data_IF_825103674253
#
_entry.id   IF_825103674253
#
_cell.length_a   1.000
_cell.length_b   1.000
_cell.length_c   1.000
_cell.angle_alpha   90.00
_cell.angle_beta   90.00
_cell.angle_gamma   90.00
#
_symmetry.space_group_name_H-M   'P 1'
#
loop_
_entity.id
_entity.type
_entity.pdbx_description
1 polymer ?
#
# COMPACT_ATOMS: atom_id res chain seq x y z
N UNK A 1 37.03 -10.17 6.59
CA UNK A 1 36.13 -10.42 6.09
C UNK A 1 35.08 -10.15 5.96
N UNK A 2 34.85 -9.12 5.15
CA UNK A 2 33.13 -8.55 4.91
C UNK A 2 31.78 -9.19 4.98
N UNK A 3 31.21 -9.07 5.94
CA UNK A 3 29.83 -9.67 6.78
C UNK A 3 28.76 -9.33 5.41
N UNK A 4 28.12 -10.43 5.64
CA UNK A 4 26.95 -10.20 4.37
C UNK A 4 25.50 -9.92 5.38
N UNK A 5 24.94 -8.64 5.36
CA UNK A 5 23.78 -8.05 6.15
C UNK A 5 22.83 -8.06 5.30
N UNK A 6 21.80 -8.51 5.49
CA UNK A 6 20.31 -8.69 4.73
C UNK A 6 19.47 -8.14 5.56
N UNK A 7 18.37 -7.05 4.45
CA UNK A 7 17.49 -6.47 4.89
C UNK A 7 16.01 -7.10 4.85
N UNK A 8 15.29 -6.93 6.30
CA UNK A 8 13.88 -7.41 5.57
C UNK A 8 13.06 -7.03 4.52
N UNK A 9 12.18 -7.56 3.99
CA UNK A 9 11.60 -7.38 3.08
C UNK A 9 9.91 -6.52 2.72
N UNK A 10 9.44 -5.92 2.38
CA UNK A 10 8.40 -5.36 2.92
C UNK A 10 7.57 -4.41 1.38
N UNK A 11 6.42 -5.08 0.37
CA UNK A 11 5.70 -5.01 -0.22
C UNK A 11 4.79 -3.98 0.34
N UNK A 12 4.71 -3.27 -0.54
CA UNK A 12 3.51 -1.71 -0.74
C UNK A 12 2.24 -2.14 -1.52
N UNK A 13 2.23 -3.19 -2.18
CA UNK A 13 1.12 -3.51 -2.97
C UNK A 13 1.47 -4.24 -4.36
N UNK A 14 1.04 -4.02 -5.22
CA UNK A 14 0.98 -4.75 -6.61
C UNK A 14 -0.21 -4.39 -7.55
N UNK A 15 0.59 -3.84 -9.08
CA UNK A 15 -0.72 -3.97 -10.04
C UNK A 15 -0.86 -5.63 -10.78
N UNK A 16 -1.74 -5.84 -10.55
CA UNK A 16 -2.02 -7.23 -11.36
C UNK A 16 -2.75 -7.26 -12.58
N UNK A 17 -1.66 -8.13 -13.70
CA UNK A 17 -2.41 -8.27 -14.62
C UNK A 17 -3.28 -9.06 -14.83
N UNK A 18 -4.69 -8.62 -16.04
CA UNK A 18 -4.80 -8.98 -16.83
C UNK A 18 -5.59 -10.38 -17.02
N UNK A 19 -5.96 -11.40 -15.42
CA UNK A 19 -5.71 -13.25 -15.88
C UNK A 19 -6.79 -13.30 -16.99
N UNK A 20 -6.04 -14.62 -17.43
CA UNK A 20 -6.55 -15.75 -18.48
C UNK A 20 -7.32 -16.18 -17.99
N UNK A 21 -9.03 -16.36 -18.93
CA UNK A 21 -9.98 -17.36 -18.41
C UNK A 21 -9.35 -18.59 -17.82
N UNK A 22 -8.23 -19.09 -18.31
CA UNK A 22 -7.85 -20.66 -17.60
C UNK A 22 -7.55 -20.15 -16.16
N UNK A 23 -6.88 -19.18 -16.07
CA UNK A 23 -6.34 -19.28 -14.74
C UNK A 23 -7.64 -18.59 -13.76
N UNK A 24 -8.65 -17.76 -14.66
CA UNK A 24 -10.28 -17.88 -13.40
C UNK A 24 -11.10 -18.91 -13.51
N UNK A 25 -11.30 -19.59 -14.78
CA UNK A 25 -11.94 -21.41 -14.59
C UNK A 25 -11.60 -22.12 -13.78
N UNK A 26 -9.95 -22.22 -13.57
CA UNK A 26 -9.24 -23.37 -12.30
C UNK A 26 -9.59 -22.58 -10.88
N UNK A 27 -9.61 -21.42 -10.91
CA UNK A 27 -9.41 -20.59 -9.35
C UNK A 27 -11.43 -20.93 -9.19
N UNK A 28 -11.89 -20.55 -10.10
CA UNK A 28 -13.72 -20.58 -9.85
C UNK A 28 -14.13 -22.09 -9.29
N UNK A 29 -13.39 -22.72 -9.95
CA UNK A 29 -13.83 -24.38 -9.55
C UNK A 29 -13.30 -24.73 -8.19
N UNK A 30 -12.47 -23.56 -7.51
CA UNK A 30 -12.63 -24.29 -6.08
C UNK A 30 -12.99 -23.16 -5.25
N UNK A 31 -14.03 -22.07 -5.65
CA UNK A 31 -14.29 -20.97 -4.94
C UNK A 31 -16.08 -21.66 -4.15
N UNK A 32 -16.40 -22.59 -4.80
CA UNK A 32 -17.76 -23.21 -4.65
C UNK A 32 -18.44 -22.68 -3.10
N UNK A 33 -19.54 -22.33 -3.08
CA UNK A 33 -20.12 -21.88 -1.86
C UNK A 33 -19.33 -20.60 -1.01
N UNK A 34 -18.76 -19.99 -1.95
CA UNK A 34 -17.74 -19.08 -1.35
C UNK A 34 -18.25 -17.67 -2.42
N UNK A 35 -18.78 -16.32 -1.74
CA UNK A 35 -18.90 -15.16 -2.48
C UNK A 35 -17.42 -14.71 -2.96
N UNK A 36 -17.09 -14.85 -4.09
CA UNK A 36 -15.75 -13.99 -4.94
C UNK A 36 -16.34 -13.90 -5.69
N UNK A 37 -15.49 -12.65 -6.44
CA UNK A 37 -15.42 -12.04 -7.23
C UNK A 37 -13.80 -12.06 -8.19
N UNK A 38 -13.76 -11.23 -9.21
CA UNK A 38 -12.27 -10.47 -9.95
C UNK A 38 -11.41 -10.04 -8.95
N UNK A 39 -11.88 -9.49 -8.31
CA UNK A 39 -11.29 -8.87 -6.91
C UNK A 39 -10.24 -9.02 -6.09
N UNK A 40 -11.84 -10.28 -5.40
CA UNK A 40 -11.27 -11.13 -4.72
C UNK A 40 -10.11 -12.22 -5.01
N UNK A 41 -10.10 -12.33 -6.49
CA UNK A 41 -9.05 -13.08 -7.12
C UNK A 41 -7.45 -12.21 -7.46
N UNK A 42 -7.93 -11.17 -7.71
CA UNK A 42 -6.45 -10.77 -7.80
C UNK A 42 -6.05 -10.36 -6.66
N UNK A 43 -6.55 -10.20 -5.74
CA UNK A 43 -6.13 -9.77 -4.24
C UNK A 43 -5.32 -11.12 -3.83
N UNK A 44 -5.95 -12.46 -3.94
CA UNK A 44 -4.84 -13.59 -3.17
C UNK A 44 -4.07 -14.17 -4.61
N UNK A 45 -3.63 -13.70 -5.79
CA UNK A 45 -2.76 -13.64 -6.63
C UNK A 45 -1.85 -12.67 -6.28
N UNK A 46 -1.98 -11.62 -5.94
CA UNK A 46 -0.89 -10.68 -5.76
C UNK A 46 -0.14 -10.88 -4.18
N UNK A 47 -1.05 -11.54 -3.39
CA UNK A 47 -0.53 -11.79 -1.88
C UNK A 47 0.52 -13.92 -2.17
N UNK A 48 0.30 -14.28 -3.13
CA UNK A 48 0.55 -16.05 -3.50
C UNK A 48 1.73 -15.66 -3.51
N UNK A 49 2.01 -14.96 -4.71
CA UNK A 49 3.75 -14.71 -5.35
C UNK A 49 4.82 -14.21 -4.96
N UNK A 50 4.28 -13.29 -3.26
CA UNK A 50 4.82 -12.82 -2.25
C UNK A 50 6.07 -13.63 -1.40
N UNK A 51 6.36 -14.52 -1.51
CA UNK A 51 7.20 -15.62 -0.59
C UNK A 51 8.80 -15.21 -0.54
N UNK A 52 9.53 -14.37 -1.34
CA UNK A 52 10.75 -13.18 -0.33
C UNK A 52 10.34 -12.31 0.17
N UNK A 53 9.01 -11.91 0.31
CA UNK A 53 8.75 -10.51 1.04
C UNK A 53 8.17 -11.26 2.62
N UNK A 54 8.95 -10.29 3.70
CA UNK A 54 8.83 -10.76 5.13
C UNK A 54 7.10 -9.95 5.33
N UNK A 55 7.12 -8.32 5.13
CA UNK A 55 5.90 -7.66 5.53
C UNK A 55 5.20 -8.00 4.38
N UNK A 56 4.29 -8.86 4.11
CA UNK A 56 3.58 -9.10 2.61
C UNK A 56 2.11 -7.63 2.66
N UNK A 57 2.04 -7.59 1.11
CA UNK A 57 0.70 -6.71 1.42
C UNK A 57 -0.36 -6.87 0.33
N UNK A 58 -1.13 -7.48 0.27
CA UNK A 58 -2.18 -7.51 -0.90
C UNK A 58 -2.43 -6.00 -1.21
N UNK A 59 -3.41 -6.33 -2.28
CA UNK A 59 -4.12 -5.18 -3.28
C UNK A 59 -3.38 -4.18 -3.85
N UNK A 60 -3.41 -3.00 -4.24
CA UNK A 60 -3.01 -2.40 -5.44
C UNK A 60 -4.46 -1.27 -5.68
N UNK A 61 -4.08 -0.27 -6.85
CA UNK A 61 -5.01 0.73 -7.19
C UNK A 61 -6.11 0.25 -7.46
N UNK A 62 -5.89 -1.03 -8.41
CA UNK A 62 -7.46 -1.89 -8.84
C UNK A 62 -8.03 -2.08 -7.75
N UNK A 63 -7.85 -2.17 -6.39
CA UNK A 63 -8.55 -2.30 -5.34
C UNK A 63 -9.55 -1.25 -5.07
N UNK A 64 -9.07 0.07 -5.95
CA UNK A 64 -9.93 1.38 -5.60
C UNK A 64 -11.81 0.45 -5.90
N UNK A 65 -11.68 0.17 -6.90
CA UNK A 65 -13.16 -0.39 -7.69
C UNK A 65 -14.05 -1.03 -6.20
N UNK A 66 -13.77 -1.70 -5.08
CA UNK A 66 -13.93 -2.51 -3.67
C UNK A 66 -14.21 -1.23 -3.18
N UNK A 67 -13.51 0.16 -3.00
CA UNK A 67 -13.68 1.26 -2.16
C UNK A 67 -14.87 1.42 -2.52
N UNK A 68 -14.84 1.95 -3.53
CA UNK A 68 -15.91 3.15 -4.35
C UNK A 68 -17.44 2.36 -4.02
N UNK A 69 -17.56 0.77 -4.53
CA UNK A 69 -18.33 -0.03 -4.32
C UNK A 69 -18.42 -0.27 -2.80
N UNK A 70 -17.69 -0.03 -1.94
CA UNK A 70 -18.13 0.02 -0.21
C UNK A 70 -18.76 1.38 0.20
N UNK A 71 -18.98 2.76 -0.31
CA UNK A 71 -19.04 3.98 -0.43
C UNK A 71 -20.23 4.13 -0.49
N UNK A 72 -21.35 4.54 0.56
CA UNK A 72 -22.75 4.57 0.49
C UNK A 72 -23.11 6.13 -0.19
N UNK A 73 -23.66 6.71 -0.79
CA UNK A 73 -24.10 8.32 -1.37
C UNK A 73 -23.57 8.13 -2.91
N UNK A 74 -22.74 7.39 -2.84
CA UNK A 74 -21.88 7.41 -4.25
C UNK A 74 -23.22 7.05 -5.67
N UNK A 75 -22.99 7.74 -6.70
CA UNK A 75 -23.52 7.43 -7.79
C UNK A 75 -22.54 7.93 -9.33
N UNK A 76 -21.78 6.57 -9.68
CA UNK A 76 -21.26 7.18 -10.92
C UNK A 76 -19.77 7.67 -10.71
N UNK A 77 -19.15 7.33 -9.26
CA UNK A 77 -17.86 8.56 -8.52
C UNK A 77 -18.59 9.78 -8.15
N UNK A 78 -19.65 9.97 -8.21
CA UNK A 78 -20.35 11.08 -7.50
C UNK A 78 -20.96 11.42 -6.38
N UNK A 79 -20.40 12.09 -5.35
CA UNK A 79 -21.21 11.88 -3.86
C UNK A 79 -22.10 12.53 -3.99
N UNK A 80 -23.01 12.26 -3.91
CA UNK A 80 -24.91 12.76 -4.28
C UNK A 80 -25.75 12.85 -3.00
N UNK A 81 -25.04 12.47 -1.86
CA UNK A 81 -25.58 12.45 -0.47
C UNK A 81 -24.65 12.27 0.85
N UNK A 82 -25.12 12.47 1.80
CA UNK A 82 -23.79 11.53 3.04
C UNK A 82 -23.66 10.82 2.71
N UNK A 83 -21.84 10.61 3.24
CA UNK A 83 -21.11 9.17 2.89
C UNK A 83 -21.54 8.09 3.88
N UNK A 84 -21.66 7.04 3.64
CA UNK A 84 -21.08 6.12 4.74
C UNK A 84 -20.77 4.54 3.99
N UNK A 85 -20.86 3.56 5.09
CA UNK A 85 -19.71 2.38 4.42
C UNK A 85 -21.20 1.47 4.46
N UNK A 86 -20.70 0.64 3.08
CA UNK A 86 -21.14 -1.15 3.12
C UNK A 86 -19.81 -1.59 3.29
N UNK A 87 -19.55 -2.43 4.46
CA UNK A 87 -18.32 -2.76 5.04
C UNK A 87 -18.12 -4.93 4.26
N UNK A 88 -19.84 -4.89 3.66
CA UNK A 88 -19.67 -6.73 3.71
C UNK A 88 -18.41 -7.07 2.10
N UNK A 89 -18.16 -6.64 1.84
CA UNK A 89 -17.11 -7.20 0.67
C UNK A 89 -15.35 -6.87 0.87
N UNK A 90 -15.68 -5.84 1.82
CA UNK A 90 -13.90 -5.26 2.16
C UNK A 90 -13.79 -6.36 3.47
N UNK A 91 -14.48 -6.92 4.30
CA UNK A 91 -14.62 -7.79 5.49
C UNK A 91 -14.39 -9.42 4.68
N UNK A 92 -15.04 -9.64 3.88
CA UNK A 92 -14.43 -10.73 3.43
C UNK A 92 -13.43 -10.87 2.31
N UNK A 93 -13.15 -10.07 2.12
CA UNK A 93 -11.51 -10.04 1.37
C UNK A 93 -10.50 -9.80 2.66
N UNK A 94 -10.77 -8.67 3.45
CA UNK A 94 -9.63 -8.90 4.66
C UNK A 94 -9.94 -10.35 5.30
N UNK A 95 -10.54 -11.22 5.14
CA UNK A 95 -10.58 -12.64 6.21
C UNK A 95 -10.05 -13.29 4.78
N UNK A 96 -9.60 -13.32 3.47
CA UNK A 96 -9.71 -14.05 2.62
C UNK A 96 -7.79 -13.41 3.11
N UNK A 97 -7.51 -12.47 2.80
CA UNK A 97 -5.95 -11.75 2.87
C UNK A 97 -5.19 -12.73 4.07
N UNK A 98 -6.22 -12.61 5.30
CA UNK A 98 -5.68 -13.02 6.62
C UNK A 98 -5.75 -14.90 6.65
N UNK A 99 -6.50 -15.38 5.74
CA UNK A 99 -5.92 -16.78 5.86
C UNK A 99 -5.54 -17.44 4.51
N UNK A 100 -4.61 -16.75 3.81
CA UNK A 100 -3.73 -16.80 2.75
C UNK A 100 -2.41 -16.48 3.42
N UNK A 101 -2.56 -15.29 4.43
CA UNK A 101 -1.31 -14.56 5.11
C UNK A 101 -1.50 -13.85 5.75
N UNK A 102 -1.02 -14.50 7.38
CA UNK A 102 -1.46 -13.83 8.67
C UNK A 102 -0.69 -12.57 8.95
N UNK A 103 -0.90 -11.36 9.22
CA UNK A 103 -0.29 -10.37 9.20
C UNK A 103 0.13 -9.27 8.16
N UNK A 104 -0.79 -9.78 6.63
CA UNK A 104 -0.65 -8.89 5.62
C UNK A 104 -1.29 -7.83 5.67
N UNK A 105 -0.42 -6.59 5.14
CA UNK A 105 -1.48 -5.27 4.63
C UNK A 105 -2.15 -5.46 3.56
N UNK A 106 -2.38 -4.64 3.63
CA UNK A 106 -3.52 -4.25 2.01
C UNK A 106 -3.11 -2.58 1.74
N UNK A 107 -2.96 -2.74 0.10
CA UNK A 107 -2.95 -1.17 -0.41
C UNK A 107 -3.93 -0.95 -1.34
N UNK A 108 -4.26 -0.15 -1.03
CA UNK A 108 -5.57 0.85 -2.07
C UNK A 108 -4.87 1.89 -2.13
N UNK A 109 -6.01 3.27 -3.72
CA UNK A 109 -5.45 4.09 -3.71
C UNK A 109 -5.98 4.91 -2.32
N UNK A 110 -5.54 6.63 -2.02
CA UNK A 110 -5.98 7.54 -1.05
C UNK A 110 -7.35 8.04 -1.24
N UNK A 111 -8.03 8.23 -0.27
CA UNK A 111 -9.10 9.06 -0.80
C UNK A 111 -9.42 10.07 -2.08
N UNK A 112 -8.21 10.80 -2.38
CA UNK A 112 -8.24 12.10 -3.36
C UNK A 112 -7.43 11.36 -4.70
N UNK A 113 -7.02 10.43 -4.41
CA UNK A 113 -6.76 9.46 -5.89
C UNK A 113 -7.88 8.30 -6.43
N UNK A 114 -8.96 8.59 -5.87
CA UNK A 114 -10.52 7.30 -6.33
C UNK A 114 -10.92 8.84 -7.07
N UNK A 115 -11.14 9.69 -7.29
CA UNK A 115 -11.28 10.15 -8.22
C UNK A 115 -13.18 10.69 -8.28
N UNK A 116 -13.22 11.02 -6.63
CA UNK A 116 -14.69 10.98 -6.49
C UNK A 116 -15.23 12.62 -6.57
N UNK A 117 -16.05 13.14 -7.20
CA UNK A 117 -16.40 14.15 -7.12
C UNK A 117 -17.61 14.38 -5.99
N UNK A 118 -17.54 15.77 -5.72
CA UNK A 118 -18.47 16.36 -4.78
C UNK A 118 -19.06 16.85 -5.21
N UNK A 119 -20.80 17.02 -5.41
CA UNK A 119 -21.85 17.28 -5.23
C UNK A 119 -22.74 17.78 -3.87
N UNK A 120 -22.79 17.20 -2.50
CA UNK A 120 -23.24 16.97 -1.68
C UNK A 120 -22.86 17.98 -0.78
N UNK A 121 -21.69 18.21 -0.25
CA UNK A 121 -20.88 19.23 0.67
C UNK A 121 -20.83 20.59 -0.17
N UNK A 122 -20.22 20.84 -1.18
CA UNK A 122 -19.77 22.36 -1.63
C UNK A 122 -18.64 22.99 -1.10
N UNK A 123 -18.16 22.57 -0.20
CA UNK A 123 -16.79 22.66 0.40
C UNK A 123 -16.06 21.12 0.37
N UNK A 124 -14.79 21.62 0.01
CA UNK A 124 -13.59 20.58 0.22
C UNK A 124 -12.94 20.33 1.48
N UNK A 125 -13.15 21.51 2.44
CA UNK A 125 -12.74 20.38 3.47
C UNK A 125 -13.81 19.91 4.27
N UNK A 126 -14.76 20.07 4.04
CA UNK A 126 -16.16 19.19 4.90
C UNK A 126 -15.93 17.98 3.78
N UNK A 127 -16.25 18.11 2.62
CA UNK A 127 -16.32 16.57 1.63
C UNK A 127 -14.76 15.46 1.66
N UNK A 128 -13.37 15.96 2.18
CA UNK A 128 -12.16 15.24 2.15
C UNK A 128 -12.20 14.71 3.65
N UNK A 129 -13.02 15.60 4.75
CA UNK A 129 -12.84 15.09 6.28
C UNK A 129 -14.08 14.09 6.57
N UNK A 130 -15.52 13.90 5.15
CA UNK A 130 -16.14 12.85 5.20
C UNK A 130 -15.64 11.91 5.08
N UNK A 131 -14.99 12.26 3.89
CA UNK A 131 -14.47 10.62 2.79
C UNK A 131 -13.20 10.38 3.78
N UNK A 132 -12.24 10.83 4.29
CA UNK A 132 -11.56 10.16 5.18
C UNK A 132 -12.12 9.53 6.44
N UNK A 133 -13.19 10.01 7.14
CA UNK A 133 -13.91 9.49 8.26
C UNK A 133 -14.45 8.10 7.59
N UNK A 134 -15.11 7.90 6.12
CA UNK A 134 -15.58 6.82 5.80
C UNK A 134 -14.33 5.60 5.67
N UNK A 135 -13.49 6.23 4.61
CA UNK A 135 -12.00 5.67 4.65
C UNK A 135 -11.38 5.14 5.78
N UNK A 136 -11.44 5.55 7.01
CA UNK A 136 -10.92 5.09 8.78
C UNK A 136 -11.85 4.10 9.28
N UNK A 137 -13.37 4.18 8.86
CA UNK A 137 -14.06 2.67 9.17
C UNK A 137 -13.69 2.07 8.69
N UNK A 138 -14.00 1.70 7.04
CA UNK A 138 -13.72 0.69 5.93
C UNK A 138 -12.61 0.12 6.35
N UNK A 139 -11.30 0.64 6.48
CA UNK A 139 -9.91 0.29 6.83
C UNK A 139 -10.01 -0.48 8.66
N UNK A 140 -10.67 0.34 9.34
CA UNK A 140 -11.13 -0.41 10.84
C UNK A 140 -11.57 -2.25 10.51
N UNK A 141 -12.64 -2.11 9.84
CA UNK A 141 -13.15 -3.17 9.30
C UNK A 141 -12.50 -4.32 8.83
N UNK A 142 -11.99 -3.74 8.06
CA UNK A 142 -10.57 -5.42 7.37
C UNK A 142 -9.34 -5.30 8.77
N UNK A 143 -9.02 -4.11 9.99
CA UNK A 143 -8.22 -4.54 10.63
C UNK A 143 -8.70 -5.66 11.58
N UNK A 144 -10.47 -5.33 11.95
CA UNK A 144 -11.06 -6.48 12.99
C UNK A 144 -11.07 -7.49 12.43
N UNK A 145 -11.19 -7.51 10.96
CA UNK A 145 -11.30 -8.66 10.04
C UNK A 145 -9.84 -9.96 9.91
N UNK A 146 -9.05 -9.36 10.28
CA UNK A 146 -7.09 -9.84 10.58
C UNK A 146 -5.94 -8.76 9.31
N UNK A 147 -6.47 -7.91 9.24
CA UNK A 147 -5.31 -7.15 8.32
C UNK A 147 -4.64 -6.58 9.22
N UNK A 148 -3.52 -6.54 8.86
CA UNK A 148 -2.17 -5.83 9.87
C UNK A 148 -2.42 -4.21 9.68
N UNK A 149 -2.72 -3.41 8.54
CA UNK A 149 -2.64 -2.25 8.63
C UNK A 149 -2.75 -1.85 7.19
N UNK A 150 -2.91 -0.94 6.37
CA UNK A 150 -3.09 -0.17 5.12
C UNK A 150 -2.17 0.93 4.56
N UNK A 151 -1.81 0.31 3.34
CA UNK A 151 -1.09 1.30 2.55
C UNK A 151 -1.83 2.27 1.50
N UNK A 152 -1.37 3.54 1.56
CA UNK A 152 -2.64 4.25 0.53
C UNK A 152 -1.45 5.36 -0.58
N UNK A 153 -2.03 4.50 -1.28
CA UNK A 153 -1.48 4.82 -2.67
C UNK A 153 -1.68 6.54 -3.68
N UNK A 154 -0.81 6.90 -3.78
CA UNK A 154 -1.50 8.01 -4.61
C UNK A 154 -0.23 9.05 -4.58
N UNK A 155 -0.23 9.78 -5.91
CA UNK A 155 0.94 10.73 -6.53
C UNK A 155 0.92 12.16 -5.72
N UNK A 156 -0.01 12.34 -4.86
CA UNK A 156 -0.19 13.30 -4.01
C UNK A 156 -1.86 13.61 -2.96
N UNK A 157 -1.28 13.68 -1.79
CA UNK A 157 -2.63 13.86 -1.12
C UNK A 157 -2.87 14.90 -0.62
N UNK A 158 -4.00 15.63 -0.07
CA UNK A 158 -4.58 16.67 0.49
C UNK A 158 -4.00 16.68 2.00
N UNK A 159 -3.57 17.57 2.75
CA UNK A 159 -3.26 18.03 4.17
C UNK A 159 -4.44 16.99 4.69
N UNK A 160 -5.81 17.05 4.65
CA UNK A 160 -7.16 16.47 5.55
C UNK A 160 -6.20 15.49 5.45
N UNK A 161 -6.17 14.24 4.19
CA UNK A 161 -6.11 12.92 4.16
C UNK A 161 -4.76 12.40 4.91
N UNK A 162 -3.75 13.33 5.09
CA UNK A 162 -2.13 13.34 6.03
C UNK A 162 -3.03 13.30 7.41
N UNK A 163 -3.82 14.41 7.86
CA UNK A 163 -3.68 14.63 9.14
C UNK A 163 -4.90 13.34 9.91
N UNK A 164 -5.80 13.22 8.83
CA UNK A 164 -6.99 12.77 9.33
C UNK A 164 -6.45 10.67 9.67
N UNK A 165 -6.32 10.48 8.63
CA UNK A 165 -5.73 8.82 8.55
C UNK A 165 -4.50 8.26 8.98
N UNK A 166 -3.84 9.61 8.67
CA UNK A 166 -2.62 8.77 10.02
C UNK A 166 -1.99 8.63 10.97
N UNK A 167 -1.37 7.37 10.87
CA UNK A 167 -1.38 6.60 12.14
C UNK A 167 -0.31 5.20 11.81
N UNK A 168 -0.27 4.48 12.90
CA UNK A 168 0.40 3.31 12.99
C UNK A 168 0.40 2.42 12.03
N UNK A 169 -0.87 2.11 11.74
CA UNK A 169 -1.69 0.61 11.36
C UNK A 169 -1.93 1.57 9.55
N UNK A 170 -1.63 2.59 9.16
CA UNK A 170 -1.54 3.76 7.49
C UNK A 170 -0.61 4.05 7.07
N UNK A 171 0.39 3.66 5.80
CA UNK A 171 1.22 3.92 5.51
C UNK A 171 1.14 4.64 4.33
N UNK A 172 1.50 6.02 4.17
CA UNK A 172 1.46 6.81 3.00
C UNK A 172 2.31 6.45 2.01
N UNK A 173 2.19 5.91 0.52
CA UNK A 173 2.93 5.25 -0.64
C UNK A 173 2.75 6.28 -1.89
N UNK A 174 3.99 7.18 -2.07
CA UNK A 174 3.55 7.87 -2.93
C UNK A 174 5.08 7.21 -4.29
N UNK A 175 4.40 6.43 -5.13
CA UNK A 175 5.60 5.98 -6.08
C UNK A 175 6.02 6.65 -6.84
N UNK A 176 4.91 7.21 -7.73
CA UNK A 176 5.38 8.61 -8.61
C UNK A 176 5.02 10.08 -7.99
N UNK A 177 5.25 9.93 -7.14
CA UNK A 177 5.49 11.19 -5.79
C UNK A 177 6.87 12.18 -6.13
N UNK A 178 6.25 13.29 -6.19
CA UNK A 178 7.74 14.64 -6.16
C UNK A 178 8.24 14.14 -4.70
N UNK A 179 9.63 15.78 -4.87
CA UNK A 179 10.13 15.95 -3.64
C UNK A 179 8.98 16.21 -2.68
N UNK A 180 8.38 17.38 -2.89
CA UNK A 180 6.97 17.91 -2.08
C UNK A 180 5.92 16.74 -1.73
N UNK A 181 5.69 15.57 -1.95
CA UNK A 181 4.63 14.85 -1.82
C UNK A 181 5.16 14.10 -0.66
N UNK A 182 6.71 13.56 -1.33
CA UNK A 182 7.41 13.37 0.43
C UNK A 182 7.66 14.12 1.38
N UNK A 183 8.10 15.24 1.12
CA UNK A 183 7.87 16.16 2.62
C UNK A 183 6.45 16.36 3.17
N UNK A 184 5.71 16.32 2.76
CA UNK A 184 3.90 16.35 3.22
C UNK A 184 4.07 15.31 3.96
N UNK A 185 4.10 13.71 3.47
CA UNK A 185 4.29 12.68 4.09
C UNK A 185 4.99 12.62 5.46
N UNK A 186 6.40 13.13 5.23
CA UNK A 186 7.23 13.22 6.65
C UNK A 186 6.68 13.91 7.28
N UNK A 187 5.81 15.56 6.95
CA UNK A 187 4.84 15.71 8.14
C UNK A 187 4.41 14.91 9.11
N UNK A 188 3.84 13.83 8.86
CA UNK A 188 2.77 13.03 9.46
C UNK A 188 3.59 11.75 9.59
N UNK A 189 4.47 11.63 9.19
CA UNK A 189 4.95 9.68 9.43
C UNK A 189 6.27 9.93 9.18
N UNK A 190 6.81 9.01 10.19
CA UNK A 190 8.29 9.04 10.22
C UNK A 190 9.40 7.95 9.71
N UNK A 191 8.12 7.37 8.64
CA UNK A 191 8.84 6.42 7.85
C UNK A 191 8.55 6.83 6.62
N UNK A 192 9.41 6.39 5.46
CA UNK A 192 8.90 6.39 4.05
C UNK A 192 9.68 5.29 3.30
N UNK A 193 8.71 5.19 2.20
CA UNK A 193 8.87 4.39 0.74
C UNK A 193 9.80 5.23 -0.37
N UNK A 194 10.96 5.12 -0.83
CA UNK A 194 11.45 5.61 -2.08
C UNK A 194 11.85 4.97 -2.94
N UNK A 195 11.45 5.20 -4.36
CA UNK A 195 13.06 4.49 -4.74
C UNK A 195 14.48 4.70 -4.91
N UNK A 196 15.20 3.93 -4.87
CA UNK A 196 16.43 3.82 -4.50
C UNK A 196 17.35 4.80 -4.96
N UNK A 197 16.80 5.33 -6.35
CA UNK A 197 17.54 6.48 -7.06
C UNK A 197 17.77 7.93 -6.19
N UNK A 198 16.23 7.86 -5.48
CA UNK A 198 16.16 9.29 -4.46
C UNK A 198 16.40 9.26 -3.27
N UNK A 199 17.33 8.18 -2.78
CA UNK A 199 17.75 8.31 -1.62
C UNK A 199 18.31 9.10 -1.17
N UNK A 200 19.03 10.20 -2.33
CA UNK A 200 20.43 11.30 -1.78
C UNK A 200 19.23 12.49 -1.83
N UNK A 201 18.37 12.82 -2.20
CA UNK A 201 17.04 13.65 -1.97
C UNK A 201 16.71 13.28 -0.50
N UNK A 202 16.18 12.04 -0.11
CA UNK A 202 15.71 12.00 1.16
C UNK A 202 16.71 12.17 2.80
N UNK A 203 18.16 12.07 2.17
CA UNK A 203 19.01 12.13 3.23
C UNK A 203 19.54 13.37 2.99
N UNK A 204 18.88 14.62 1.99
CA UNK A 204 19.07 16.18 2.30
C UNK A 204 17.18 16.37 3.41
N UNK A 205 16.64 15.77 3.38
CA UNK A 205 15.04 16.06 3.80
C UNK A 205 15.58 15.47 5.17
N UNK A 206 16.28 14.84 6.12
CA UNK A 206 16.63 14.25 7.19
C UNK A 206 17.13 15.54 7.66
N UNK A 207 17.97 16.66 7.36
CA UNK A 207 17.92 17.93 8.25
C UNK A 207 16.92 18.64 8.59
N UNK A 208 15.51 18.65 8.08
CA UNK A 208 14.24 19.30 7.85
C UNK A 208 13.09 18.16 8.67
N UNK A 209 13.54 17.03 8.76
CA UNK A 209 12.36 16.14 9.11
C UNK A 209 12.95 15.20 10.09
N UNK A 210 12.53 14.30 10.78
CA UNK A 210 12.61 13.05 11.62
C UNK A 210 12.34 11.78 10.73
N UNK A 211 13.15 11.89 9.84
CA UNK A 211 12.86 10.36 9.51
C UNK A 211 13.82 9.01 10.03
N UNK A 212 12.92 7.93 10.55
CA UNK A 212 13.23 7.10 11.15
C UNK A 212 13.64 5.79 10.47
N UNK A 213 12.66 5.75 9.33
CA UNK A 213 12.70 4.25 8.31
C UNK A 213 12.86 5.08 7.52
N UNK A 214 13.48 4.03 6.37
CA UNK A 214 13.03 4.23 5.04
C UNK A 214 13.32 2.41 4.51
N UNK A 215 11.93 2.40 3.41
CA UNK A 215 11.92 1.55 2.70
C UNK A 215 12.59 2.07 1.12
N UNK A 216 13.55 1.20 0.63
CA UNK A 216 14.39 1.58 -0.42
C UNK A 216 13.50 0.30 -1.54
N UNK A 217 12.83 1.21 -2.81
CA UNK A 217 12.36 0.68 -3.54
C UNK A 217 13.03 -0.21 -4.72
N UNK A 218 13.15 -1.18 -5.31
CA UNK A 218 13.96 -1.22 -6.15
C UNK A 218 15.51 -1.35 -5.75
N UNK A 219 16.16 -1.36 -4.60
CA UNK A 219 17.09 -1.17 -4.56
C UNK A 219 18.45 -2.36 -4.36
N UNK A 220 19.27 -1.97 -4.89
CA UNK A 220 20.28 -3.07 -5.14
C UNK A 220 21.56 -3.20 -3.77
N UNK A 221 22.57 -3.77 -3.57
CA UNK A 221 23.30 -4.06 -2.91
C UNK A 221 24.33 -2.84 -2.53
N UNK A 222 24.59 -1.84 -3.18
CA UNK A 222 25.36 -0.68 -3.55
C UNK A 222 24.17 0.39 -2.81
N UNK A 223 23.08 0.39 -3.05
CA UNK A 223 21.81 1.71 -2.45
C UNK A 223 21.79 0.92 -1.10
N UNK A 224 22.01 -0.28 -0.73
CA UNK A 224 21.61 -0.54 0.32
C UNK A 224 23.16 -0.03 1.46
N UNK A 225 24.39 -0.38 0.67
CA UNK A 225 25.67 0.26 1.31
C UNK A 225 25.43 1.65 1.57
N UNK A 226 24.90 2.41 0.60
CA UNK A 226 24.83 4.23 0.92
C UNK A 226 23.63 4.24 1.78
N UNK A 227 22.77 3.60 2.22
CA UNK A 227 21.82 3.67 3.36
C UNK A 227 22.26 3.38 4.77
N UNK A 228 23.03 2.51 4.93
CA UNK A 228 23.86 1.76 6.02
C UNK A 228 24.88 3.01 6.40
N UNK A 229 25.09 3.87 5.89
CA UNK A 229 26.06 5.09 6.32
C UNK A 229 24.98 6.46 6.87
N UNK A 230 24.05 6.02 7.01
CA UNK A 230 22.71 7.58 7.39
C UNK A 230 21.89 6.76 8.79
N UNK A 231 21.36 5.32 8.65
CA UNK A 231 20.72 4.59 8.79
C UNK A 231 21.01 3.65 9.74
N UNK A 232 20.38 3.08 10.66
CA UNK A 232 20.90 1.59 11.09
C UNK A 232 20.34 0.64 10.65
N UNK A 233 20.90 -0.54 10.38
CA UNK A 233 19.96 -1.47 9.58
C UNK A 233 18.89 -2.30 9.72
N UNK A 234 18.31 -2.26 11.20
CA UNK A 234 17.15 -2.42 11.47
C UNK A 234 15.78 -1.51 10.93
N UNK A 235 16.16 -0.75 10.45
CA UNK A 235 15.52 0.77 10.58
C UNK A 235 15.35 1.30 8.42
N UNK A 236 16.20 0.12 7.80
CA UNK A 236 16.10 -0.08 6.46
C UNK A 236 14.88 -1.16 5.89
N UNK A 237 14.27 -1.08 5.07
CA UNK A 237 13.47 -2.00 4.85
C UNK A 237 13.77 -2.53 3.01
N UNK A 238 14.21 -3.54 2.37
CA UNK A 238 14.34 -3.63 1.25
C UNK A 238 12.29 -3.62 0.56
N UNK A 239 12.60 -2.88 -0.03
CA UNK A 239 10.88 -2.24 -0.28
C UNK A 239 10.51 -2.16 -1.45
N UNK A 240 9.40 -2.87 -2.38
CA UNK A 240 8.57 -3.32 -3.76
C UNK A 240 7.45 -3.29 -3.82
N UNK A 241 7.09 -3.10 -4.96
CA UNK A 241 5.74 -2.39 -5.44
C UNK A 241 6.10 -2.85 -6.98
N UNK A 242 5.23 -4.06 -7.17
CA UNK A 242 5.47 -4.70 -8.61
C UNK A 242 4.30 -4.23 -9.46
N UNK A 243 4.69 -3.72 -10.65
CA UNK A 243 3.90 -3.27 -11.81
C UNK A 243 3.44 -4.39 -13.18
N UNK A 244 3.40 -5.70 -12.87
CA UNK A 244 3.83 -6.76 -13.68
C UNK A 244 4.59 -7.85 -13.59
N UNK A 245 4.13 -8.86 -14.28
CA UNK A 245 5.40 -10.13 -13.82
C UNK A 245 5.69 -10.26 -11.93
N UNK A 246 4.51 -9.90 -11.76
CA UNK A 246 5.01 -10.14 -10.00
C UNK A 246 5.96 -11.46 -9.38
N UNK A 247 5.57 -12.46 -9.72
CA UNK A 247 6.21 -13.59 -9.28
C UNK A 247 8.24 -13.65 -9.44
N UNK A 248 8.35 -13.29 -10.39
CA UNK A 248 9.88 -12.94 -10.72
C UNK A 248 10.15 -11.71 -9.90
N UNK A 249 9.62 -10.80 -9.86
CA UNK A 249 10.20 -9.65 -9.55
C UNK A 249 10.10 -9.64 -7.89
N UNK A 250 9.42 -10.15 -6.82
CA UNK A 250 9.49 -10.24 -5.46
C UNK A 250 10.37 -11.65 -5.05
N UNK A 251 10.72 -12.44 -6.24
CA UNK A 251 12.29 -13.21 -6.13
C UNK A 251 13.27 -12.26 -6.42
N UNK A 252 13.77 -11.48 -7.32
CA UNK A 252 14.92 -10.96 -7.72
C UNK A 252 14.77 -9.92 -6.20
N UNK A 253 13.80 -8.70 -6.14
CA UNK A 253 14.03 -8.29 -4.38
C UNK A 253 14.59 -8.61 -3.57
N UNK A 254 14.14 -10.49 -3.22
CA UNK A 254 13.96 -11.02 -2.10
C UNK A 254 16.15 -11.61 -2.37
N UNK A 255 16.30 -11.52 -3.48
CA UNK A 255 17.60 -12.07 -3.91
C UNK A 255 18.81 -10.88 -4.05
N UNK A 256 17.97 -9.53 -4.17
CA UNK A 256 19.32 -8.23 -3.91
C UNK A 256 18.92 -7.35 -2.36
N UNK A 257 18.18 -8.39 -1.58
CA UNK A 257 17.49 -7.50 -0.22
C UNK A 257 19.27 -7.52 0.66
N UNK A 258 20.48 -7.12 0.29
CA UNK A 258 21.60 -7.34 1.10
C UNK A 258 22.34 -6.19 0.93
N UNK A 259 23.64 -6.34 1.63
CA UNK A 259 24.83 -5.80 1.41
C UNK A 259 26.10 -6.57 2.37
N UNK A 260 27.37 -5.63 1.63
CA UNK A 260 28.55 -6.06 2.75
C UNK A 260 28.48 -4.67 3.67
N UNK A 261 28.70 -5.35 4.48
CA UNK A 261 29.49 -5.00 6.27
C UNK A 261 30.59 -4.77 6.13
N UNK A 262 31.57 -3.01 6.02
CA UNK A 262 32.96 -3.44 5.89
C UNK A 262 33.57 -3.92 7.59
#
# INVERSE_FOLDING_TARGET
MKKRLNFETRAFGAEEDVPSISELADWTGKQHGTDADLISFLLERSLAVQEAVTTACAGGCYYGDRWLGSILGLRDRVLTAEPDIDASWVIKDARRIHALRQHAWCALPGPSSLGIEDRHFGDTADFYDALCHVFARLMREMRDSGVAGHVLIGDGFTSIELEDLAGKKVFFFAPGGTGRTIERILEVQDSVAVPARFLPQLLHLMGEYDVRRVALIDAGPEDYAAATGHFDPENIYAGGYCTGGCAAYWKEMGERAWTLQE
#
